data_IF_320438813159
#
_entry.id   IF_320438813159
#
_cell.length_a   1.000
_cell.length_b   1.000
_cell.length_c   1.000
_cell.angle_alpha   90.00
_cell.angle_beta   90.00
_cell.angle_gamma   90.00
#
_symmetry.space_group_name_H-M   'P 1'
#
loop_
_entity.id
_entity.type
_entity.pdbx_description
1 polymer ?
#
# COMPACT_ATOMS: atom_id res chain seq x y z
N UNK A 1 13.35 13.77 33.60
CA UNK A 1 12.03 13.16 33.34
C UNK A 1 11.13 13.95 32.56
N UNK A 2 10.73 14.03 31.65
CA UNK A 2 10.07 14.64 30.46
C UNK A 2 8.47 14.29 31.10
N UNK A 3 7.51 14.57 32.18
CA UNK A 3 6.82 14.28 31.84
C UNK A 3 5.98 15.55 31.23
N UNK A 4 5.93 15.43 29.78
CA UNK A 4 4.73 15.98 29.17
C UNK A 4 3.33 15.22 28.84
N UNK A 5 2.55 16.31 29.34
CA UNK A 5 1.32 16.21 29.16
C UNK A 5 0.25 16.40 28.08
N UNK A 6 0.45 15.09 27.49
CA UNK A 6 -0.68 14.74 26.26
C UNK A 6 -1.71 15.05 26.36
N UNK A 7 -2.70 16.67 26.19
CA UNK A 7 -3.64 16.66 26.69
C UNK A 7 -4.52 15.57 25.18
N UNK A 8 -6.18 15.69 26.29
CA UNK A 8 -7.26 15.35 24.76
C UNK A 8 -7.17 15.83 23.84
N UNK A 9 -6.67 16.81 23.42
CA UNK A 9 -6.98 17.58 21.96
C UNK A 9 -5.92 16.94 21.34
N UNK A 10 -4.40 16.33 21.61
CA UNK A 10 -3.98 15.89 20.90
C UNK A 10 -4.35 14.77 20.64
N UNK A 11 -4.47 13.82 21.26
CA UNK A 11 -5.28 12.66 20.89
C UNK A 11 -6.55 12.95 20.13
N UNK A 12 -7.13 13.58 20.10
CA UNK A 12 -8.40 13.85 18.67
C UNK A 12 -7.81 14.49 17.27
N UNK A 13 -6.64 15.13 17.48
CA UNK A 13 -6.16 15.43 16.40
C UNK A 13 -5.49 14.56 15.61
N UNK A 14 -5.09 13.34 15.96
CA UNK A 14 -4.28 12.13 16.22
C UNK A 14 -4.99 11.14 15.62
N UNK A 15 -6.41 11.24 16.57
CA UNK A 15 -7.32 9.98 15.31
C UNK A 15 -8.13 10.50 14.22
N UNK A 16 -8.14 11.92 14.32
CA UNK A 16 -8.27 12.53 12.61
C UNK A 16 -7.56 12.66 11.69
N UNK A 17 -6.13 12.73 11.54
CA UNK A 17 -5.24 12.50 11.56
C UNK A 17 -5.37 11.07 10.37
N UNK A 18 -5.23 9.66 11.47
CA UNK A 18 -5.71 8.51 11.24
C UNK A 18 -6.42 8.00 10.71
N UNK A 19 -7.68 9.04 10.87
CA UNK A 19 -9.07 8.76 10.16
C UNK A 19 -8.94 9.09 8.57
N UNK A 20 -8.32 10.61 8.42
CA UNK A 20 -8.10 10.77 7.10
C UNK A 20 -6.98 9.87 5.96
N UNK A 21 -6.10 9.73 7.01
CA UNK A 21 -5.19 8.71 6.15
C UNK A 21 -5.81 7.57 5.78
N UNK A 22 -6.30 6.80 6.59
CA UNK A 22 -7.16 5.39 6.42
C UNK A 22 -8.67 6.02 5.04
N UNK A 23 -9.16 6.56 5.30
CA UNK A 23 -9.56 6.83 4.37
C UNK A 23 -9.07 7.47 2.78
N UNK A 24 -7.48 7.99 2.32
CA UNK A 24 -6.90 8.25 1.57
C UNK A 24 -6.51 6.81 1.00
N UNK A 25 -5.90 5.42 2.28
CA UNK A 25 -5.67 4.83 1.47
C UNK A 25 -6.59 3.95 0.96
N UNK A 26 -8.00 3.81 1.50
CA UNK A 26 -8.84 3.23 1.15
C UNK A 26 -9.12 3.76 -0.25
N UNK A 27 -9.43 4.83 -0.91
CA UNK A 27 -9.55 5.40 -1.92
C UNK A 27 -8.25 5.04 -2.70
N UNK A 28 -7.56 4.94 -2.38
CA UNK A 28 -6.18 4.43 -3.58
C UNK A 28 -6.51 3.31 -3.86
N UNK A 29 -6.52 2.17 -2.64
CA UNK A 29 -6.55 0.52 -2.89
C UNK A 29 -7.90 0.35 -3.81
N UNK A 30 -8.97 1.10 -3.33
CA UNK A 30 -10.13 1.50 -4.57
C UNK A 30 -9.84 1.15 -5.55
N UNK A 31 -8.76 2.17 -6.36
CA UNK A 31 -9.35 2.27 -7.35
C UNK A 31 -8.50 0.88 -8.27
N UNK A 32 -7.85 0.21 -7.79
CA UNK A 32 -7.03 -0.81 -7.81
C UNK A 32 -8.08 -1.78 -8.54
N UNK A 33 -7.86 -2.25 -9.50
CA UNK A 33 -8.20 -3.87 -10.26
C UNK A 33 -7.80 -4.98 -9.57
N UNK A 34 -8.30 -5.74 -9.19
CA UNK A 34 -8.14 -7.41 -8.81
C UNK A 34 -6.60 -7.53 -8.99
N UNK A 35 -6.42 -7.13 -10.41
CA UNK A 35 -5.22 -7.83 -11.04
C UNK A 35 -4.07 -6.92 -10.71
N UNK A 36 -4.35 -5.65 -10.70
CA UNK A 36 -3.32 -4.84 -9.71
C UNK A 36 -2.82 -4.80 -8.37
N UNK A 37 -4.11 -5.28 -7.24
CA UNK A 37 -3.53 -5.68 -6.23
C UNK A 37 -2.77 -6.61 -6.45
N UNK A 38 -3.46 -8.18 -6.41
CA UNK A 38 -2.61 -9.10 -6.71
C UNK A 38 -0.87 -8.90 -7.18
N UNK A 39 -0.98 -7.58 -8.05
CA UNK A 39 0.50 -7.70 -8.44
C UNK A 39 1.07 -6.36 -7.27
N UNK A 40 0.55 -5.99 -6.66
CA UNK A 40 1.34 -5.31 -5.41
C UNK A 40 1.29 -6.06 -4.29
N UNK A 41 0.33 -6.94 -3.84
CA UNK A 41 0.99 -7.94 -2.97
C UNK A 41 1.75 -8.93 -3.09
N UNK A 42 2.11 -9.57 -4.37
CA UNK A 42 3.06 -10.25 -4.93
C UNK A 42 4.59 -9.56 -4.58
N UNK A 43 4.73 -8.31 -4.93
CA UNK A 43 5.64 -7.30 -5.21
C UNK A 43 5.94 -7.16 -3.88
N UNK A 44 4.93 -7.01 -2.47
CA UNK A 44 5.43 -6.46 -1.29
C UNK A 44 5.40 -7.72 -0.25
N UNK A 45 5.18 -8.67 -0.23
CA UNK A 45 5.13 -10.12 -0.02
C UNK A 45 4.20 -9.96 0.66
N UNK A 46 2.60 -9.16 0.66
CA UNK A 46 1.90 -9.55 1.05
C UNK A 46 0.21 -10.44 0.90
N UNK A 47 -0.12 -11.41 1.91
CA UNK A 47 0.18 -11.20 3.26
C UNK A 47 1.37 -12.01 3.76
N UNK A 48 2.21 -13.00 2.50
CA UNK A 48 2.58 -14.24 3.07
C UNK A 48 4.33 -13.84 3.19
N UNK A 49 4.67 -12.59 3.43
CA UNK A 49 6.03 -12.44 3.16
C UNK A 49 6.74 -12.61 1.76
N UNK A 50 6.08 -13.71 0.84
CA UNK A 50 6.67 -13.80 -0.40
C UNK A 50 7.30 -12.62 -1.72
N UNK A 51 7.77 -11.78 -1.35
CA UNK A 51 8.88 -10.93 -2.36
C UNK A 51 9.25 -11.63 -3.95
N UNK A 52 8.26 -11.50 -4.71
CA UNK A 52 8.73 -11.03 -6.56
C UNK A 52 9.15 -10.67 -6.99
N UNK A 53 9.99 -11.21 -7.80
CA UNK A 53 10.75 -9.63 -8.76
C UNK A 53 9.69 -9.19 -9.66
N UNK A 54 9.71 -8.18 -10.44
CA UNK A 54 8.74 -7.56 -11.64
C UNK A 54 8.65 -8.69 -12.93
N UNK A 55 10.12 -8.90 -13.23
CA UNK A 55 10.19 -10.22 -14.09
C UNK A 55 9.37 -11.53 -13.47
N UNK A 56 9.29 -11.81 -12.05
CA UNK A 56 8.69 -13.57 -12.06
C UNK A 56 7.32 -13.21 -12.09
N UNK A 57 6.76 -12.01 -11.39
CA UNK A 57 5.46 -11.86 -11.60
C UNK A 57 4.67 -11.59 -13.28
N UNK A 58 6.01 -10.97 -14.31
CA UNK A 58 5.43 -11.23 -15.54
C UNK A 58 5.36 -12.08 -16.48
N UNK A 59 5.97 -13.06 -16.03
CA UNK A 59 6.42 -14.55 -16.33
C UNK A 59 5.07 -15.38 -15.71
N UNK A 60 4.51 -14.72 -14.36
CA UNK A 60 3.44 -15.86 -14.17
C UNK A 60 2.27 -15.51 -14.65
N UNK A 61 2.22 -13.71 -14.92
CA UNK A 61 1.08 -13.73 -15.99
C UNK A 61 1.10 -13.60 -17.35
N UNK A 62 1.80 -14.40 -17.78
CA UNK A 62 2.28 -14.14 -19.36
C UNK A 62 2.47 -13.17 -20.03
N UNK A 63 2.64 -11.96 -19.35
CA UNK A 63 3.13 -10.85 -19.80
C UNK A 63 4.12 -9.59 -20.03
N UNK A 64 4.66 -8.70 -20.68
CA UNK A 64 5.90 -8.29 -20.49
C UNK A 64 5.88 -7.68 -19.05
N UNK A 65 7.27 -7.77 -18.51
CA UNK A 65 7.95 -6.84 -17.53
C UNK A 65 7.48 -5.21 -17.00
N UNK A 66 7.06 -4.66 -18.38
CA UNK A 66 6.53 -3.01 -18.40
C UNK A 66 5.88 -2.79 -17.87
N UNK A 67 4.53 -4.10 -18.01
CA UNK A 67 3.40 -3.97 -17.35
C UNK A 67 3.50 -4.04 -15.78
N UNK A 68 3.62 -4.76 -15.13
CA UNK A 68 4.44 -4.58 -13.51
C UNK A 68 4.86 -3.43 -13.62
N UNK A 69 6.05 -2.76 -13.97
CA UNK A 69 6.97 -1.92 -13.69
C UNK A 69 5.42 -0.53 -14.36
N UNK A 70 4.61 -0.74 -14.52
CA UNK A 70 4.08 0.82 -14.84
C UNK A 70 2.99 1.00 -13.22
N UNK A 71 2.55 -0.25 -13.11
CA UNK A 71 1.77 -0.46 -11.76
C UNK A 71 2.60 -0.28 -10.49
N UNK A 72 3.62 -0.71 -10.40
CA UNK A 72 4.88 -0.37 -9.65
C UNK A 72 5.12 1.66 -9.04
N UNK A 73 5.01 2.21 -10.48
CA UNK A 73 5.32 3.57 -10.64
C UNK A 73 3.79 4.14 -10.15
N UNK A 74 2.76 3.79 -10.37
CA UNK A 74 1.28 4.84 -10.57
C UNK A 74 1.30 4.74 -9.06
N UNK A 75 1.51 3.53 -8.28
CA UNK A 75 1.23 2.94 -6.81
C UNK A 75 2.16 3.18 -6.04
N UNK A 76 3.19 3.72 -6.35
CA UNK A 76 4.83 4.20 -5.61
C UNK A 76 4.71 5.79 -5.72
#
# INVERSE_FOLDING_TARGET
>A
MIDVLGTAPDVVAEAVENQCEHERLNKQIGRLSSREKWVLEMRFGMPDGSRKTQRDIAKMLGISRSYVSRIDKRET
#
